data_IF_093352770308
#
_entry.id   IF_093352770308
#
_cell.length_a   1.000
_cell.length_b   1.000
_cell.length_c   1.000
_cell.angle_alpha   90.00
_cell.angle_beta   90.00
_cell.angle_gamma   90.00
#
_symmetry.space_group_name_H-M   'P 1'
#
loop_
_entity.id
_entity.type
_entity.pdbx_description
1 polymer ?
#
# COMPACT_ATOMS: atom_id res chain seq x y z
N UNK A 1 10.56 -19.29 -15.28
CA UNK A 1 9.14 -18.52 -15.13
C UNK A 1 9.81 -17.22 -14.20
N UNK A 2 10.54 -16.23 -14.69
CA UNK A 2 10.94 -15.39 -13.28
C UNK A 2 9.68 -14.77 -12.45
N UNK A 3 9.66 -15.34 -10.57
CA UNK A 3 9.54 -15.03 -10.11
C UNK A 3 9.39 -13.33 -9.78
N UNK A 4 8.73 -12.66 -10.66
CA UNK A 4 8.06 -11.10 -9.99
C UNK A 4 7.77 -10.87 -8.67
N UNK A 5 8.72 -9.69 -8.33
CA UNK A 5 8.78 -9.03 -7.06
C UNK A 5 8.48 -8.27 -6.97
N UNK A 6 7.31 -7.56 -6.20
CA UNK A 6 6.94 -6.33 -5.69
C UNK A 6 7.53 -5.47 -5.03
N UNK A 7 8.24 -4.23 -5.25
CA UNK A 7 8.09 -3.08 -3.80
C UNK A 7 7.07 -2.88 -3.82
N UNK A 8 6.48 -2.13 -2.54
CA UNK A 8 5.22 -1.38 -2.27
C UNK A 8 5.32 -1.14 -0.95
N UNK A 9 4.71 0.39 -0.43
CA UNK A 9 4.36 0.79 0.93
C UNK A 9 2.87 0.99 0.86
N UNK A 10 2.18 0.69 2.38
CA UNK A 10 0.63 0.99 2.67
C UNK A 10 0.46 1.25 3.74
N UNK A 11 -0.74 1.72 3.51
CA UNK A 11 -1.20 2.79 4.98
C UNK A 11 -2.49 1.79 4.97
N UNK A 12 -1.80 1.31 6.19
CA UNK A 12 -3.29 0.83 6.83
C UNK A 12 -4.22 1.62 7.54
N UNK A 13 -5.68 1.33 7.52
CA UNK A 13 -6.38 2.48 8.39
C UNK A 13 -7.80 1.56 8.62
N UNK A 14 -8.10 2.16 9.80
CA UNK A 14 -9.68 1.22 9.93
C UNK A 14 -10.56 1.05 9.45
N UNK A 15 -10.81 2.33 8.34
CA UNK A 15 -12.46 2.62 7.68
C UNK A 15 -12.08 3.08 6.49
N UNK A 16 -13.09 3.23 5.45
CA UNK A 16 -12.87 3.21 4.00
C UNK A 16 -12.56 4.43 4.06
N UNK A 17 -13.87 5.25 4.63
CA UNK A 17 -13.78 6.67 4.67
C UNK A 17 -12.15 7.37 4.56
N UNK A 18 -11.20 6.64 5.67
CA UNK A 18 -10.22 7.72 6.25
C UNK A 18 -8.99 7.27 5.10
N UNK A 19 -9.39 5.75 4.62
CA UNK A 19 -8.36 5.47 3.17
C UNK A 19 -9.00 6.47 1.83
N UNK A 20 -9.84 6.14 1.57
CA UNK A 20 -10.60 7.37 0.79
C UNK A 20 -9.97 8.63 0.60
N UNK A 21 -9.94 9.23 2.14
CA UNK A 21 -9.07 10.43 2.42
C UNK A 21 -7.67 10.84 2.51
N UNK A 22 -7.46 10.28 2.67
CA UNK A 22 -5.71 9.91 2.84
C UNK A 22 -5.36 9.50 1.43
N UNK A 23 -5.85 9.02 0.48
CA UNK A 23 -5.79 8.63 -0.91
C UNK A 23 -5.72 10.28 -1.99
N UNK A 24 -7.19 10.75 -1.50
CA UNK A 24 -7.31 11.87 -2.43
C UNK A 24 -6.65 12.92 -1.55
N UNK A 25 -5.54 13.10 -0.48
CA UNK A 25 -4.52 13.88 0.14
C UNK A 25 -3.21 13.44 -0.88
N UNK A 26 -2.61 12.42 -0.96
CA UNK A 26 -1.78 11.71 -1.94
C UNK A 26 -2.45 11.95 -3.69
N UNK A 27 -3.24 12.04 -4.40
CA UNK A 27 -3.57 12.63 -5.53
C UNK A 27 -3.15 14.12 -5.41
N UNK A 28 -3.53 15.05 -4.36
CA UNK A 28 -3.42 16.11 -4.38
C UNK A 28 -1.85 16.66 -4.20
N UNK A 29 -0.80 15.48 -4.19
CA UNK A 29 0.64 15.93 -3.78
C UNK A 29 1.33 16.07 -2.76
N UNK A 30 0.58 14.87 -1.89
CA UNK A 30 0.95 14.85 -0.38
C UNK A 30 2.24 13.51 -0.32
N UNK A 31 2.80 13.96 0.49
CA UNK A 31 3.70 12.40 0.31
C UNK A 31 3.04 11.46 0.65
N UNK A 32 3.35 10.38 0.61
CA UNK A 32 3.09 8.96 0.99
C UNK A 32 3.26 8.36 2.23
N UNK A 33 4.62 8.70 2.67
CA UNK A 33 5.34 8.39 3.32
C UNK A 33 5.08 9.40 4.86
N UNK A 34 4.85 10.20 4.58
CA UNK A 34 4.01 11.36 5.68
C UNK A 34 3.06 11.10 6.25
N UNK A 35 2.02 10.63 5.08
CA UNK A 35 0.72 10.34 5.42
C UNK A 35 0.38 8.89 6.00
N UNK A 36 1.65 7.81 5.88
CA UNK A 36 1.71 6.46 6.35
C UNK A 36 2.31 6.47 7.68
N UNK A 37 3.36 7.89 8.09
CA UNK A 37 3.71 7.68 9.41
C UNK A 37 2.81 8.29 10.66
N UNK A 38 1.91 8.82 9.83
CA UNK A 38 0.66 10.19 10.46
C UNK A 38 -0.12 9.44 10.77
N UNK A 39 -1.02 8.25 9.56
CA UNK A 39 -1.68 7.54 9.74
C UNK A 39 -2.37 6.02 9.95
N UNK A 40 -1.33 6.04 9.67
CA UNK A 40 -0.96 3.78 9.32
C UNK A 40 -0.73 3.16 10.60
N UNK A 41 -1.93 2.38 11.08
CA UNK A 41 -1.56 1.49 12.12
C UNK A 41 -1.09 -0.12 12.42
N UNK A 42 0.07 0.25 10.67
CA UNK A 42 0.85 -0.80 10.77
C UNK A 42 1.79 -0.30 11.38
N UNK A 43 3.00 -1.63 11.96
CA UNK A 43 4.38 -1.02 12.12
C UNK A 43 4.87 -0.56 11.20
N UNK A 44 4.97 -1.13 9.31
CA UNK A 44 5.67 -0.07 8.98
C UNK A 44 5.59 1.33 8.50
N UNK A 45 4.53 1.66 9.00
CA UNK A 45 4.37 3.09 8.82
C UNK A 45 5.28 3.70 9.87
N UNK A 46 6.15 3.67 10.48
CA UNK A 46 7.29 4.11 10.74
C UNK A 46 8.11 4.21 9.67
N UNK A 47 8.36 3.54 8.78
CA UNK A 47 9.52 3.45 7.60
C UNK A 47 8.83 4.21 6.61
N UNK A 48 7.44 4.81 6.86
CA UNK A 48 6.70 5.12 5.57
C UNK A 48 6.01 4.41 4.90
N UNK A 49 5.77 3.51 5.54
CA UNK A 49 4.71 2.04 4.86
C UNK A 49 5.10 1.38 4.16
N UNK A 50 7.08 0.89 3.90
CA UNK A 50 7.57 0.41 3.00
C UNK A 50 7.64 -1.09 3.48
N UNK A 51 7.21 -1.39 2.83
CA UNK A 51 7.15 -3.16 3.20
C UNK A 51 8.42 -4.11 2.38
N UNK A 52 8.90 -3.29 1.56
CA UNK A 52 10.00 -3.88 0.66
C UNK A 52 9.67 -4.66 -0.07
N UNK A 53 10.72 -5.71 -0.58
CA UNK A 53 10.18 -6.24 -1.73
C UNK A 53 9.30 -7.71 -1.72
N UNK A 54 8.71 -8.02 -1.77
CA UNK A 54 7.90 -9.73 -1.59
C UNK A 54 7.15 -9.70 -3.12
N UNK A 55 7.24 -11.40 -2.86
CA UNK A 55 6.67 -12.19 -4.35
C UNK A 55 5.39 -12.89 -3.86
N UNK A 56 4.61 -13.39 -4.83
CA UNK A 56 3.46 -14.01 -4.60
C UNK A 56 3.55 -14.87 -3.38
N UNK A 57 2.09 -15.42 -2.50
CA UNK A 57 2.07 -15.80 -1.29
C UNK A 57 2.15 -15.43 0.11
N UNK A 58 3.03 -14.15 -0.44
CA UNK A 58 3.73 -13.94 1.32
C UNK A 58 3.24 -12.44 1.92
N UNK A 59 1.90 -11.71 1.23
CA UNK A 59 0.90 -11.12 1.24
C UNK A 59 -0.44 -11.50 1.32
N UNK A 60 -1.43 -11.15 2.16
CA UNK A 60 -3.12 -10.97 1.96
C UNK A 60 -2.86 -11.19 0.32
N UNK A 61 -4.06 -12.32 0.47
CA UNK A 61 -4.49 -12.19 -1.30
C UNK A 61 -5.42 -11.05 -1.64
N UNK A 62 -5.61 -10.43 -0.98
CA UNK A 62 -6.42 -9.16 -1.43
C UNK A 62 -5.63 -7.94 -1.85
N UNK A 63 -4.54 -7.91 -0.99
CA UNK A 63 -3.52 -7.05 -1.14
C UNK A 63 -2.34 -7.47 -2.41
N UNK A 64 -2.12 -8.75 -2.01
CA UNK A 64 -1.14 -9.22 -3.22
C UNK A 64 -2.07 -8.88 -4.64
N UNK A 65 -3.19 -9.38 -5.09
CA UNK A 65 -3.68 -9.01 -6.22
C UNK A 65 -3.77 -8.05 -6.58
N UNK A 66 -4.43 -6.89 -5.60
CA UNK A 66 -4.12 -5.44 -5.73
C UNK A 66 -2.70 -4.88 -6.35
N UNK A 67 -1.70 -5.55 -5.67
CA UNK A 67 -0.05 -4.93 -5.63
C UNK A 67 0.55 -5.06 -6.93
N UNK A 68 -0.06 -6.40 -7.37
CA UNK A 68 0.88 -6.93 -8.57
C UNK A 68 -0.18 -7.01 -9.90
N UNK A 69 -1.47 -6.31 -9.73
CA UNK A 69 -1.87 -5.74 -10.98
C UNK A 69 -1.73 -3.99 -11.24
N UNK A 70 -0.90 -3.88 -10.31
CA UNK A 70 -0.17 -2.40 -10.77
C UNK A 70 0.89 -1.93 -11.14
N UNK A 71 1.23 -0.89 -11.61
CA UNK A 71 2.63 -0.62 -12.37
C UNK A 71 3.37 0.17 -11.12
N UNK A 72 3.82 0.13 -11.37
CA UNK A 72 5.18 1.18 -10.85
C UNK A 72 5.02 2.15 -10.32
N UNK A 73 4.77 2.97 -9.76
CA UNK A 73 4.15 4.54 -9.37
C UNK A 73 2.67 4.59 -9.03
N UNK A 74 1.60 3.46 -9.29
CA UNK A 74 0.27 3.14 -8.93
C UNK A 74 -0.07 3.48 -7.33
N UNK A 75 -1.26 4.36 -7.33
CA UNK A 75 -1.13 4.23 -5.93
C UNK A 75 -2.67 3.42 -6.15
N UNK A 76 -3.11 2.91 -5.20
CA UNK A 76 -4.61 1.71 -5.48
C UNK A 76 -5.53 2.09 -4.99
N UNK A 77 -6.62 1.90 -5.20
CA UNK A 77 -8.32 2.08 -4.62
C UNK A 77 -8.16 1.22 -3.44
N UNK A 78 -8.79 1.85 -2.39
CA UNK A 78 -8.87 1.43 -0.54
C UNK A 78 -9.04 -0.43 -0.98
N UNK A 79 -8.31 -1.19 -0.78
CA UNK A 79 -7.82 -2.53 -0.52
C UNK A 79 -8.92 -2.88 1.04
N UNK A 80 -9.30 -3.85 1.01
CA UNK A 80 -10.13 -4.09 2.15
C UNK A 80 -9.82 -6.06 2.46
N UNK A 81 -9.00 -5.76 3.50
CA UNK A 81 -8.38 -6.96 4.37
C UNK A 81 -9.04 -7.33 5.24
N UNK A 82 -8.94 -8.43 6.14
CA UNK A 82 -8.82 -8.89 7.15
C UNK A 82 -8.70 -7.68 8.66
N UNK A 83 -7.74 -6.68 8.26
CA UNK A 83 -6.66 -5.96 9.21
C UNK A 83 -7.61 -4.65 9.25
N UNK A 84 -8.25 -4.71 8.13
CA UNK A 84 -8.79 -3.26 7.67
C UNK A 84 -8.83 -2.34 6.27
N UNK A 85 -8.41 -1.07 5.78
CA UNK A 85 -8.28 -0.83 4.55
C UNK A 85 -7.06 -0.91 4.29
N UNK A 86 -6.46 -0.74 2.98
CA UNK A 86 -4.80 -0.11 2.63
C UNK A 86 -4.98 0.29 1.50
N UNK A 87 -4.48 1.72 1.30
CA UNK A 87 -3.87 1.90 0.42
C UNK A 87 -2.49 1.87 -0.23
N UNK A 88 -2.26 1.38 -1.24
CA UNK A 88 -0.90 0.63 -1.97
C UNK A 88 -0.24 1.44 -3.01
N UNK A 89 0.82 1.99 -2.73
CA UNK A 89 2.15 2.40 -3.32
C UNK A 89 2.55 1.52 -4.13
N UNK A 90 2.41 0.92 -5.28
CA UNK A 90 3.51 0.24 -6.28
C UNK A 90 4.94 1.34 -6.04
N UNK A 91 6.49 0.93 -5.40
CA UNK A 91 7.39 1.54 -5.65
C UNK A 91 8.17 0.88 -6.69
N UNK A 92 7.94 -0.12 -6.89
CA UNK A 92 9.11 -1.09 -8.02
C UNK A 92 9.23 -2.33 -8.39
N UNK A 93 9.05 -2.74 -9.26
CA UNK A 93 8.47 -4.12 -9.82
C UNK A 93 9.72 -4.65 -10.44
N UNK A 94 10.56 -5.91 -10.11
CA UNK A 94 11.26 -6.96 -10.63
C UNK A 94 11.18 -8.00 -10.83
#
# INVERSE_FOLDING_TARGET
MTASQVRASHILVDSEKDAIRIRNRIRAGARFEDLARKHSRCPSGKKGGDLGYFGRGQMVKPFEDAAFSMKKGDVSEPVKTQFGYHIIKVTDIR
#
